data_IF_925324875438
#
_entry.id   IF_925324875438
#
_cell.length_a   1.000
_cell.length_b   1.000
_cell.length_c   1.000
_cell.angle_alpha   90.00
_cell.angle_beta   90.00
_cell.angle_gamma   90.00
#
_symmetry.space_group_name_H-M   'P 1'
#
loop_
_entity.id
_entity.type
_entity.pdbx_description
1 polymer ?
#
# COMPACT_ATOMS: atom_id res chain seq x y z
N UNK A 1 0.79 -12.21 8.34
CA UNK A 1 1.41 -12.33 9.82
C UNK A 1 1.76 -10.48 10.02
N UNK A 2 1.01 -10.17 11.02
CA UNK A 2 1.37 -8.21 10.93
C UNK A 2 2.47 -8.23 11.77
N UNK A 3 2.96 -6.42 11.10
CA UNK A 3 4.32 -6.40 11.44
C UNK A 3 4.66 -6.05 12.76
N UNK A 4 5.84 -5.81 13.43
CA UNK A 4 6.06 -5.97 14.66
C UNK A 4 5.84 -4.39 14.83
N UNK A 5 5.29 -3.78 16.35
CA UNK A 5 5.06 -2.85 16.70
C UNK A 5 6.36 -1.48 16.26
N UNK A 6 5.99 -0.18 16.20
CA UNK A 6 6.73 0.76 15.87
C UNK A 6 7.66 0.94 17.16
N UNK A 7 6.97 0.93 18.33
CA UNK A 7 8.01 0.87 19.85
C UNK A 7 8.54 -0.18 19.92
N UNK A 8 8.38 -1.42 19.49
CA UNK A 8 9.69 -2.24 19.61
C UNK A 8 10.94 -2.48 18.94
N UNK A 9 10.45 -1.91 17.64
CA UNK A 9 11.41 -1.32 16.60
C UNK A 9 12.24 -0.27 17.20
N UNK A 10 11.32 0.80 17.73
CA UNK A 10 12.42 1.94 18.47
C UNK A 10 13.39 1.61 19.58
N UNK A 11 12.75 0.97 20.44
CA UNK A 11 13.51 -0.06 21.46
C UNK A 11 14.62 -0.99 21.05
N UNK A 12 14.24 -1.12 19.93
CA UNK A 12 15.26 -2.48 19.49
C UNK A 12 16.94 -1.24 18.84
N UNK A 13 16.33 -0.07 18.05
CA UNK A 13 16.73 0.45 17.53
C UNK A 13 18.02 1.45 18.57
N UNK A 14 17.41 2.06 19.30
CA UNK A 14 18.13 2.83 20.59
C UNK A 14 19.07 1.47 21.15
N UNK A 15 18.69 0.62 21.96
CA UNK A 15 19.57 -0.49 22.11
C UNK A 15 20.66 -1.10 21.45
N UNK A 16 20.28 -0.93 20.16
CA UNK A 16 21.82 -1.08 19.35
C UNK A 16 22.66 0.49 19.00
N UNK A 17 22.05 1.44 19.20
CA UNK A 17 22.98 2.76 18.92
C UNK A 17 23.84 2.69 20.13
N UNK A 18 22.96 2.39 21.31
CA UNK A 18 23.84 2.35 22.63
C UNK A 18 25.04 1.60 22.68
N UNK A 19 25.24 0.58 21.82
CA UNK A 19 26.08 -1.04 21.95
C UNK A 19 25.55 -1.90 22.88
N UNK A 20 24.46 -1.53 23.59
CA UNK A 20 23.93 -2.17 24.71
C UNK A 20 24.31 -3.90 25.03
N UNK A 21 24.45 -4.46 23.30
CA UNK A 21 24.36 -6.12 22.82
C UNK A 21 24.56 -6.00 21.79
N UNK A 22 24.55 -7.50 21.45
CA UNK A 22 24.98 -7.95 20.11
C UNK A 22 23.66 -8.43 18.95
N UNK A 23 23.78 -8.24 17.86
CA UNK A 23 22.33 -8.67 17.64
C UNK A 23 21.31 -9.82 18.16
N UNK A 24 22.65 -11.00 18.45
CA UNK A 24 21.85 -12.21 18.91
C UNK A 24 21.41 -11.51 20.48
N UNK A 25 22.16 -10.75 21.06
CA UNK A 25 21.29 -10.47 22.63
C UNK A 25 20.36 -9.75 22.66
N UNK A 26 20.53 -8.75 21.89
CA UNK A 26 19.22 -7.87 21.19
C UNK A 26 18.18 -8.62 21.18
N UNK A 27 18.08 -9.64 20.04
CA UNK A 27 17.13 -11.19 19.82
C UNK A 27 16.14 -11.41 20.99
N UNK A 28 17.69 -11.98 21.95
CA UNK A 28 16.64 -13.00 23.21
C UNK A 28 16.07 -11.62 24.19
N UNK A 29 16.60 -10.79 24.10
CA UNK A 29 16.48 -9.34 24.90
C UNK A 29 14.46 -9.17 24.83
N UNK A 30 14.83 -8.93 23.52
CA UNK A 30 12.97 -9.03 23.08
C UNK A 30 12.38 -9.55 22.58
N UNK A 31 12.85 -10.87 22.69
CA UNK A 31 12.17 -12.06 22.30
C UNK A 31 11.27 -12.18 20.95
N UNK A 32 12.52 -11.64 20.21
CA UNK A 32 12.03 -11.70 18.48
C UNK A 32 13.33 -12.44 18.37
N UNK A 33 12.72 -12.89 16.62
CA UNK A 33 13.95 -13.90 16.35
C UNK A 33 15.41 -13.12 15.32
N UNK A 34 15.93 -13.46 15.37
CA UNK A 34 17.22 -12.79 15.43
C UNK A 34 17.45 -12.70 14.02
N UNK A 35 16.39 -13.05 12.88
CA UNK A 35 16.23 -12.59 11.68
C UNK A 35 15.54 -11.36 11.04
N UNK A 36 14.56 -11.62 12.22
CA UNK A 36 13.93 -10.19 11.62
C UNK A 36 15.28 -8.89 12.50
N UNK A 37 15.44 -9.01 13.17
CA UNK A 37 17.06 -8.02 14.00
C UNK A 37 17.50 -7.56 13.14
N UNK A 38 18.03 -8.96 12.42
CA UNK A 38 19.40 -8.58 11.35
C UNK A 38 18.66 -8.01 10.15
N UNK A 39 17.40 -8.15 9.52
CA UNK A 39 16.66 -7.48 8.76
C UNK A 39 16.46 -6.10 9.06
N UNK A 40 16.16 -6.20 10.17
CA UNK A 40 15.52 -4.82 10.66
C UNK A 40 16.40 -3.46 10.70
N UNK A 41 17.95 -3.76 10.81
CA UNK A 41 19.14 -3.36 11.11
C UNK A 41 19.85 -2.95 10.18
N UNK A 42 19.83 -4.13 9.07
CA UNK A 42 20.42 -3.64 7.52
C UNK A 42 19.62 -3.06 6.71
N UNK A 43 17.64 -2.70 7.07
CA UNK A 43 17.10 -1.72 6.28
C UNK A 43 17.29 -0.52 6.62
N UNK A 44 17.37 -0.11 8.34
CA UNK A 44 17.35 1.29 8.97
C UNK A 44 18.95 1.49 8.50
N UNK A 45 19.73 0.74 7.75
CA UNK A 45 21.17 1.94 7.86
C UNK A 45 21.20 1.71 6.13
N UNK A 46 20.28 1.21 4.86
CA UNK A 46 19.75 1.80 3.85
C UNK A 46 19.10 2.83 3.45
N UNK A 47 18.00 3.06 4.70
CA UNK A 47 17.09 3.50 4.24
C UNK A 47 16.89 5.05 5.55
N UNK A 48 17.31 4.73 6.80
CA UNK A 48 17.01 5.43 8.50
C UNK A 48 15.72 5.18 8.38
N UNK A 49 14.82 4.40 8.04
CA UNK A 49 13.69 4.18 8.31
C UNK A 49 13.29 3.35 9.42
N UNK A 50 12.75 3.56 10.11
CA UNK A 50 12.17 2.47 11.57
C UNK A 50 10.85 1.88 10.94
N UNK A 51 10.50 2.46 10.52
CA UNK A 51 8.30 2.03 9.96
C UNK A 51 8.47 0.67 9.41
N UNK A 52 7.74 -0.01 9.70
CA UNK A 52 7.19 -1.65 8.66
C UNK A 52 7.01 -1.17 7.01
N UNK A 53 7.84 -1.82 6.31
CA UNK A 53 7.29 -1.48 5.10
C UNK A 53 5.71 -1.79 4.42
N UNK A 54 5.28 -0.36 4.01
CA UNK A 54 3.74 -0.56 3.56
C UNK A 54 3.08 -2.04 3.25
N UNK A 55 2.26 -2.84 3.90
CA UNK A 55 2.09 -4.39 4.15
C UNK A 55 0.63 -4.06 3.33
N UNK A 56 0.62 -4.84 2.03
CA UNK A 56 -0.61 -4.32 0.87
C UNK A 56 -0.48 -3.42 0.51
N UNK A 57 -1.50 -3.47 -0.39
CA UNK A 57 -1.66 -2.54 -1.56
C UNK A 57 -1.39 -2.82 -2.87
N UNK A 58 -2.23 -2.22 -4.24
CA UNK A 58 -2.76 -2.52 -5.18
C UNK A 58 -1.41 -2.49 -6.07
N UNK A 59 -0.65 -3.76 -6.08
CA UNK A 59 0.26 -3.94 -7.59
C UNK A 59 0.03 -3.74 -8.73
N UNK A 60 -1.14 -4.46 -8.83
CA UNK A 60 -1.41 -4.90 -9.86
C UNK A 60 -3.01 -4.09 -10.72
N UNK A 61 -3.31 -2.77 -9.91
CA UNK A 61 -3.86 -2.15 -10.86
C UNK A 61 -3.88 -1.60 -12.43
N UNK A 62 -4.59 -1.80 -12.96
CA UNK A 62 -4.20 -1.42 -14.50
C UNK A 62 -4.13 -0.16 -14.91
N UNK A 63 -5.12 0.41 -13.95
CA UNK A 63 -5.89 1.74 -14.29
C UNK A 63 -4.85 2.94 -12.64
N UNK A 64 -4.01 3.58 -13.54
CA UNK A 64 -3.01 4.13 -12.03
C UNK A 64 -2.86 5.89 -12.92
N UNK A 65 -2.51 7.12 -12.36
CA UNK A 65 -2.54 8.07 -12.97
C UNK A 65 -3.20 8.71 -13.38
N UNK A 66 -3.12 9.12 -14.94
CA UNK A 66 -3.82 9.87 -15.94
C UNK A 66 -4.91 9.05 -16.14
N UNK A 67 -4.73 7.68 -15.77
CA UNK A 67 -6.24 6.58 -16.10
C UNK A 67 -7.48 7.23 -14.78
N UNK A 68 -6.84 7.48 -13.71
CA UNK A 68 -7.48 8.21 -12.84
C UNK A 68 -8.35 9.10 -12.90
N UNK A 69 -7.52 9.88 -13.85
CA UNK A 69 -8.45 11.11 -13.86
C UNK A 69 -9.42 11.31 -14.99
N UNK A 70 -8.82 9.96 -15.75
CA UNK A 70 -9.55 10.11 -16.92
C UNK A 70 -11.15 9.50 -16.30
N UNK A 71 -11.07 8.36 -15.13
CA UNK A 71 -11.93 8.11 -14.38
C UNK A 71 -12.81 9.23 -13.94
N UNK A 72 -12.32 9.41 -13.06
CA UNK A 72 -12.92 11.07 -12.19
C UNK A 72 -13.31 11.60 -12.94
N UNK A 73 -13.08 12.01 -14.43
CA UNK A 73 -13.89 13.04 -15.57
C UNK A 73 -15.24 12.60 -15.77
N UNK A 74 -15.03 11.67 -15.85
CA UNK A 74 -16.34 10.50 -16.47
C UNK A 74 -17.12 10.18 -15.51
N UNK A 75 -16.87 9.91 -14.63
CA UNK A 75 -18.15 10.00 -13.72
C UNK A 75 -18.90 11.17 -12.32
N UNK A 76 -17.59 12.11 -12.94
CA UNK A 76 -18.19 13.70 -12.15
C UNK A 76 -19.36 13.90 -13.61
N UNK A 77 -19.17 13.65 -15.23
CA UNK A 77 -19.97 14.20 -15.86
C UNK A 77 -21.31 12.94 -15.67
N UNK A 78 -21.01 11.95 -15.36
CA UNK A 78 -22.24 10.73 -15.67
C UNK A 78 -21.99 9.90 -14.26
N UNK A 79 -22.63 10.78 -13.38
CA UNK A 79 -22.74 9.93 -11.96
C UNK A 79 -23.24 8.42 -12.21
N UNK A 80 -24.07 8.28 -12.81
CA UNK A 80 -24.93 6.98 -13.52
C UNK A 80 -24.43 6.07 -14.03
N UNK A 81 -23.41 6.17 -14.83
CA UNK A 81 -22.67 5.59 -15.69
C UNK A 81 -22.61 3.84 -15.36
N UNK A 82 -22.68 3.04 -16.10
CA UNK A 82 -22.35 1.80 -15.90
C UNK A 82 -21.26 0.97 -15.73
N UNK A 83 -21.10 0.28 -15.05
CA UNK A 83 -19.38 -0.44 -15.21
C UNK A 83 -18.92 -0.58 -16.48
N UNK A 84 -19.61 -1.14 -17.02
CA UNK A 84 -19.17 -2.04 -18.27
C UNK A 84 -18.40 -0.50 -19.54
N UNK A 85 -19.96 0.45 -19.18
CA UNK A 85 -19.40 1.58 -20.40
C UNK A 85 -18.32 2.36 -19.94
N UNK A 86 -17.61 2.93 -18.83
CA UNK A 86 -16.59 2.94 -18.02
C UNK A 86 -15.33 2.54 -18.56
N UNK A 87 -15.75 0.66 -18.74
CA UNK A 87 -14.75 -0.11 -19.42
C UNK A 87 -14.30 0.00 -20.72
N UNK A 88 -15.87 0.13 -21.62
CA UNK A 88 -15.19 0.23 -22.85
C UNK A 88 -14.64 1.71 -23.25
N UNK A 89 -14.99 2.80 -22.41
CA UNK A 89 -13.90 3.85 -22.88
C UNK A 89 -12.84 3.87 -22.31
N UNK A 90 -12.74 3.30 -21.48
CA UNK A 90 -11.25 2.99 -20.80
C UNK A 90 -10.36 2.26 -22.09
N UNK A 91 -10.99 1.21 -22.59
CA UNK A 91 -10.27 0.57 -23.79
C UNK A 91 -10.18 1.65 -25.08
N UNK A 92 -11.31 2.23 -25.64
CA UNK A 92 -11.33 2.97 -26.52
C UNK A 92 -10.30 3.75 -26.37
N UNK A 93 -10.74 4.50 -25.19
CA UNK A 93 -9.51 6.04 -25.18
C UNK A 93 -7.89 5.66 -24.66
N UNK A 94 -7.90 4.49 -24.13
CA UNK A 94 -6.31 4.07 -23.44
C UNK A 94 -5.37 3.00 -24.05
N UNK A 95 -6.58 1.83 -24.93
CA UNK A 95 -6.21 0.43 -24.95
C UNK A 95 -6.38 -0.41 -23.62
N UNK A 96 -6.66 0.34 -22.56
CA UNK A 96 -6.30 -0.26 -21.31
C UNK A 96 -7.66 -1.35 -21.02
N UNK A 97 -7.25 -2.81 -20.91
CA UNK A 97 -7.83 -3.63 -20.46
C UNK A 97 -8.37 -4.00 -19.73
N UNK A 98 -9.42 -3.41 -18.76
CA UNK A 98 -9.45 -4.03 -17.02
C UNK A 98 -10.96 -4.31 -17.31
N UNK A 99 -11.16 -5.72 -16.40
CA UNK A 99 -12.60 -6.26 -16.04
C UNK A 99 -12.88 -5.47 -15.01
N UNK A 100 -14.73 -5.47 -15.47
CA UNK A 100 -15.64 -4.93 -14.59
C UNK A 100 -15.07 -4.39 -13.06
N UNK A 101 -14.47 -5.87 -12.58
CA UNK A 101 -14.33 -6.14 -11.41
C UNK A 101 -13.18 -4.92 -11.07
N UNK A 102 -12.47 -5.51 -11.81
CA UNK A 102 -11.35 -4.00 -11.60
C UNK A 102 -11.40 -2.65 -11.78
N UNK A 103 -12.19 -2.37 -12.35
CA UNK A 103 -13.12 -0.80 -12.53
C UNK A 103 -13.82 -0.74 -11.41
N UNK A 104 -14.74 -1.31 -10.82
CA UNK A 104 -15.20 -1.58 -9.69
C UNK A 104 -14.64 -1.49 -8.38
N UNK A 105 -13.40 -2.10 -8.71
CA UNK A 105 -12.27 -1.39 -7.01
C UNK A 105 -11.89 -0.60 -7.23
N UNK A 106 -11.38 0.03 -8.53
CA UNK A 106 -10.81 1.25 -8.81
C UNK A 106 -11.89 2.16 -8.29
N UNK A 107 -13.00 2.29 -8.50
CA UNK A 107 -13.98 3.46 -8.67
C UNK A 107 -14.07 3.25 -6.85
N UNK A 108 -14.21 2.47 -5.97
CA UNK A 108 -14.28 2.23 -4.77
C UNK A 108 -12.62 2.93 -4.22
N UNK A 109 -12.02 2.76 -4.66
CA UNK A 109 -10.37 3.21 -4.15
C UNK A 109 -10.50 4.94 -4.24
N UNK A 110 -10.68 4.96 -5.16
CA UNK A 110 -11.29 7.15 -5.52
C UNK A 110 -12.52 7.21 -4.87
N UNK A 111 -12.69 6.80 -4.20
CA UNK A 111 -13.86 6.87 -3.22
C UNK A 111 -15.29 7.50 -4.20
N UNK A 112 -15.26 6.87 -5.59
CA UNK A 112 -16.11 7.63 -6.59
C UNK A 112 -17.12 7.35 -6.63
N UNK A 113 -17.78 6.26 -5.30
CA UNK A 113 -19.11 5.44 -5.32
C UNK A 113 -19.99 6.16 -5.59
N UNK A 114 -21.06 5.55 -6.23
CA UNK A 114 -22.43 6.50 -6.65
C UNK A 114 -23.37 6.99 -5.63
N UNK A 115 -23.28 8.27 -5.57
CA UNK A 115 -24.35 8.97 -4.47
C UNK A 115 -25.31 8.24 -4.45
N UNK A 116 -26.21 8.17 -3.96
CA UNK A 116 -27.60 7.58 -3.44
C UNK A 116 -28.11 8.90 -3.71
N UNK A 117 -28.97 9.19 -4.64
CA UNK A 117 -30.18 9.83 -4.52
C UNK A 117 -30.95 9.33 -3.64
N UNK A 118 -31.17 10.03 -2.39
CA UNK A 118 -32.66 10.05 -2.08
C UNK A 118 -33.34 11.17 -2.31
#
# INVERSE_FOLDING_TARGET
MAAYSLDLRQRILTAWQNQENTQRGLAKRFKVSLSFVRDFLRRYRQTNEIAPKPQGGDRRSKIKGEDEELLKKIVAEQNDIYLREIQEKLQKEKGIEVSISGVSRTLTRLELGRKKKH
#
